data_IF_757829137622
#
_entry.id   IF_757829137622
#
_cell.length_a   1.000
_cell.length_b   1.000
_cell.length_c   1.000
_cell.angle_alpha   90.00
_cell.angle_beta   90.00
_cell.angle_gamma   90.00
#
_symmetry.space_group_name_H-M   'P 1'
#
loop_
_entity.id
_entity.type
_entity.pdbx_description
1 polymer ?
#
# COMPACT_ATOMS: atom_id res chain seq x y z
N UNK A 1 -6.34 -10.75 9.53
CA UNK A 1 -5.70 -9.48 8.27
C UNK A 1 -6.64 -8.55 8.02
N UNK A 2 -7.91 -8.89 6.94
CA UNK A 2 -9.08 -7.88 7.15
C UNK A 2 -9.67 -7.09 8.80
N UNK A 3 -10.07 -8.17 9.24
CA UNK A 3 -10.41 -7.68 10.72
C UNK A 3 -9.44 -6.78 11.72
N UNK A 4 -8.72 -7.39 11.44
CA UNK A 4 -7.23 -6.29 12.07
C UNK A 4 -6.95 -5.27 11.18
N UNK A 5 -7.28 -5.10 10.06
CA UNK A 5 -6.93 -3.59 9.79
C UNK A 5 -8.03 -2.65 9.72
N UNK A 6 -9.15 -3.68 9.62
CA UNK A 6 -10.37 -2.58 10.16
C UNK A 6 -10.51 -2.07 11.41
N UNK A 7 -10.20 -2.81 12.50
CA UNK A 7 -10.14 -2.63 13.63
C UNK A 7 -8.95 -1.66 14.05
N UNK A 8 -7.78 -1.58 13.57
CA UNK A 8 -6.89 -0.73 13.51
C UNK A 8 -7.33 0.74 12.43
N UNK A 9 -7.67 0.66 12.08
CA UNK A 9 -7.97 2.02 11.25
C UNK A 9 -9.32 2.84 11.93
N UNK A 10 -10.55 1.65 11.66
CA UNK A 10 -11.41 2.50 13.30
C UNK A 10 -11.05 3.00 14.42
N UNK A 11 -9.88 2.15 15.01
CA UNK A 11 -9.14 2.88 16.26
C UNK A 11 -8.69 4.41 16.14
N UNK A 12 -8.04 4.04 14.80
CA UNK A 12 -7.30 5.71 14.59
C UNK A 12 -8.06 6.49 14.20
N UNK A 13 -9.08 6.30 13.88
CA UNK A 13 -10.18 7.44 13.18
C UNK A 13 -10.99 8.04 14.60
N UNK A 14 -10.70 7.50 16.04
CA UNK A 14 -11.07 7.51 16.94
C UNK A 14 -10.71 9.14 17.49
N UNK A 15 -9.30 9.71 16.66
CA UNK A 15 -8.94 10.22 17.13
C UNK A 15 -9.63 11.26 15.82
N UNK A 16 -9.34 12.71 16.31
CA UNK A 16 -10.38 13.51 15.16
C UNK A 16 -9.59 14.43 14.68
N UNK A 17 -7.58 14.49 15.18
CA UNK A 17 -6.91 15.04 14.34
C UNK A 17 -6.10 14.45 13.16
N UNK A 18 -6.32 13.07 13.29
CA UNK A 18 -5.44 11.83 12.28
C UNK A 18 -6.48 12.39 11.04
N UNK A 19 -5.75 12.60 10.05
CA UNK A 19 -6.29 12.97 8.52
C UNK A 19 -6.06 12.21 7.24
N UNK A 20 -4.43 11.33 7.69
CA UNK A 20 -3.68 10.38 6.78
C UNK A 20 -3.47 9.36 7.43
N UNK A 21 -3.70 8.25 6.89
CA UNK A 21 -3.82 6.82 7.52
C UNK A 21 -2.80 5.88 6.72
N UNK A 22 -1.53 5.74 7.32
CA UNK A 22 -0.41 4.83 6.42
C UNK A 22 -0.28 3.57 7.25
N UNK A 23 -0.35 2.16 6.37
CA UNK A 23 -0.12 1.00 7.14
C UNK A 23 1.13 0.85 6.80
N UNK A 24 2.16 0.81 7.71
CA UNK A 24 3.70 0.17 8.13
C UNK A 24 3.87 -1.26 8.18
N UNK A 25 4.53 -1.74 8.52
CA UNK A 25 4.90 -2.75 9.63
C UNK A 25 6.63 -2.38 9.78
N UNK A 26 7.12 -2.99 10.93
CA UNK A 26 8.36 -3.41 11.51
C UNK A 26 9.90 -3.38 10.37
N UNK A 27 9.34 -3.94 9.63
CA UNK A 27 10.31 -4.14 8.26
C UNK A 27 10.31 -2.82 7.05
N UNK A 28 9.49 -1.92 7.31
CA UNK A 28 9.72 -1.19 6.45
C UNK A 28 10.24 0.50 7.08
N UNK A 29 10.84 1.00 5.83
CA UNK A 29 11.79 2.35 6.67
C UNK A 29 10.60 3.53 5.91
N UNK A 30 11.18 4.80 6.24
CA UNK A 30 10.87 5.87 5.13
C UNK A 30 12.22 6.30 4.72
N UNK A 31 11.55 6.50 3.15
CA UNK A 31 12.40 7.15 1.75
C UNK A 31 13.05 8.54 1.84
N UNK A 32 12.23 9.49 2.75
CA UNK A 32 12.18 11.12 2.97
C UNK A 32 12.28 11.15 4.62
N UNK A 33 12.92 12.17 4.56
CA UNK A 33 12.44 12.80 6.31
C UNK A 33 10.96 13.36 6.28
N UNK A 34 10.60 13.84 7.70
CA UNK A 34 9.61 13.71 8.22
C UNK A 34 8.58 15.33 7.30
N UNK A 35 9.11 16.29 6.82
CA UNK A 35 8.40 17.38 6.41
C UNK A 35 8.09 16.98 4.72
N UNK A 36 9.12 16.25 4.59
CA UNK A 36 8.40 15.59 2.95
C UNK A 36 7.36 14.87 2.80
N UNK A 37 7.27 13.23 3.87
CA UNK A 37 5.99 12.24 4.11
C UNK A 37 5.05 13.81 4.55
N UNK A 38 5.21 14.49 5.21
CA UNK A 38 3.95 14.88 5.99
C UNK A 38 3.10 15.96 5.00
N UNK A 39 4.12 16.82 4.23
CA UNK A 39 3.86 17.67 2.88
C UNK A 39 3.31 17.10 1.91
N UNK A 40 3.70 15.70 1.76
CA UNK A 40 3.14 14.69 0.13
C UNK A 40 2.12 14.25 0.90
N UNK A 41 1.73 13.79 1.73
CA UNK A 41 0.36 13.54 2.50
C UNK A 41 -0.66 14.25 2.52
N UNK A 42 0.00 15.44 3.16
CA UNK A 42 -1.15 16.23 3.73
C UNK A 42 -1.82 16.89 2.51
N UNK A 43 -0.98 17.36 1.52
CA UNK A 43 -1.47 17.72 0.14
C UNK A 43 -2.09 16.77 -0.70
N UNK A 44 -2.07 15.93 -0.74
CA UNK A 44 -2.26 14.90 -1.55
C UNK A 44 -4.24 15.01 -1.95
N UNK A 45 -5.02 14.82 -3.32
CA UNK A 45 -5.63 14.99 -3.25
C UNK A 45 -6.26 13.86 -3.31
N UNK A 46 -5.60 12.54 -3.51
CA UNK A 46 -5.74 11.40 -3.42
C UNK A 46 -5.30 10.62 -2.00
N UNK A 47 -6.21 9.15 -1.75
CA UNK A 47 -5.48 8.38 -1.42
C UNK A 47 -4.93 7.59 -2.20
N UNK A 48 -3.95 6.24 -1.56
CA UNK A 48 -2.69 5.58 -2.55
C UNK A 48 -3.24 4.07 -1.82
N UNK A 49 -3.88 3.43 -2.77
CA UNK A 49 -4.48 1.98 -2.63
C UNK A 49 -3.78 1.38 -3.61
N UNK A 50 -3.08 0.73 -4.16
CA UNK A 50 -2.99 -0.16 -5.24
C UNK A 50 -3.99 -1.13 -5.75
N UNK A 51 -4.21 -0.66 -7.08
CA UNK A 51 -5.24 -1.76 -7.30
C UNK A 51 -5.73 -2.18 -9.10
N UNK A 52 -5.52 -2.98 -9.32
CA UNK A 52 -5.15 -3.52 -10.55
C UNK A 52 -5.73 -4.48 -11.09
N UNK A 53 -5.99 -4.90 -11.87
CA UNK A 53 -6.55 -6.21 -12.88
C UNK A 53 -5.25 -7.35 -13.00
N UNK A 54 -5.59 -8.35 -12.53
CA UNK A 54 -4.09 -9.49 -12.59
C UNK A 54 -4.89 -10.38 -12.85
N UNK A 55 -4.53 -10.79 -14.79
CA UNK A 55 -5.63 -11.88 -15.41
C UNK A 55 -4.75 -13.26 -14.52
N UNK A 56 -3.70 -13.08 -14.29
CA UNK A 56 -3.21 -14.60 -13.75
C UNK A 56 -3.42 -15.02 -12.73
N UNK A 57 -2.79 -16.39 -11.85
CA UNK A 57 -3.29 -17.35 -11.26
C UNK A 57 -3.28 -16.60 -9.82
N UNK A 58 -2.55 -15.13 -9.29
CA UNK A 58 -2.79 -15.00 -8.45
C UNK A 58 -3.63 -13.58 -7.99
N UNK A 59 -4.17 -13.25 -9.19
CA UNK A 59 -5.23 -12.18 -9.84
C UNK A 59 -6.61 -12.63 -9.84
N UNK A 60 -7.01 -12.72 -10.56
CA UNK A 60 -8.45 -13.70 -11.27
C UNK A 60 -8.93 -14.69 -10.75
N UNK A 61 -7.39 -15.81 -10.60
CA UNK A 61 -7.66 -17.23 -10.38
C UNK A 61 -7.62 -17.57 -9.16
N UNK A 62 -7.64 -16.32 -8.08
CA UNK A 62 -8.30 -16.41 -7.10
C UNK A 62 -9.67 -15.99 -6.65
N UNK A 63 -10.42 -15.68 -7.54
CA UNK A 63 -12.11 -15.07 -7.97
C UNK A 63 -12.74 -16.30 -7.12
N UNK A 64 -13.49 -16.06 -5.82
CA UNK A 64 -14.77 -17.00 -5.47
C UNK A 64 -15.70 -16.71 -6.16
N UNK A 65 -16.12 -17.69 -6.87
CA UNK A 65 -17.26 -17.59 -7.79
C UNK A 65 -18.59 -17.37 -7.01
N UNK A 66 -18.70 -17.59 -5.95
CA UNK A 66 -20.05 -16.99 -4.68
C UNK A 66 -19.98 -15.67 -4.62
N UNK A 67 -18.44 -14.70 -4.90
CA UNK A 67 -18.99 -13.52 -4.61
C UNK A 67 -19.97 -12.84 -5.97
N UNK A 68 -20.38 -13.73 -6.79
CA UNK A 68 -21.13 -12.89 -7.76
C UNK A 68 -22.83 -13.34 -6.90
N UNK A 69 -23.75 -12.10 -7.12
CA UNK A 69 -23.51 -11.14 -8.37
C UNK A 69 -22.90 -9.67 -7.60
N UNK A 70 -23.00 -10.11 -6.36
CA UNK A 70 -22.09 -8.40 -5.55
C UNK A 70 -20.66 -7.88 -6.43
N UNK A 71 -19.85 -8.63 -6.14
CA UNK A 71 -18.66 -8.63 -6.81
C UNK A 71 -18.38 -9.90 -8.72
N UNK A 72 -18.53 -8.66 -9.42
CA UNK A 72 -18.43 -9.49 -10.73
C UNK A 72 -16.54 -9.91 -10.73
N UNK A 73 -16.23 -10.76 -11.92
CA UNK A 73 -15.01 -11.14 -11.97
C UNK A 73 -14.20 -9.49 -12.90
N UNK A 74 -15.25 -9.10 -13.50
CA UNK A 74 -14.58 -7.76 -14.33
C UNK A 74 -14.29 -6.64 -13.05
N UNK A 75 -14.72 -6.71 -12.07
CA UNK A 75 -14.93 -6.29 -11.18
C UNK A 75 -13.73 -6.11 -9.57
N UNK A 76 -13.32 -7.42 -10.13
CA UNK A 76 -12.11 -7.97 -9.11
C UNK A 76 -10.92 -7.59 -9.50
N UNK A 77 -10.39 -7.20 -8.08
CA UNK A 77 -8.96 -6.06 -8.08
C UNK A 77 -7.96 -7.09 -7.29
N UNK A 78 -6.80 -6.97 -7.41
CA UNK A 78 -5.45 -6.96 -6.42
C UNK A 78 -4.90 -5.93 -6.29
N UNK A 79 -4.12 -5.95 -5.05
CA UNK A 79 -3.13 -5.18 -4.67
C UNK A 79 -2.19 -5.51 -3.68
N UNK A 80 -1.63 -4.11 -3.28
CA UNK A 80 -0.67 -4.36 -2.19
C UNK A 80 -1.71 -4.31 -0.72
N UNK A 81 -1.43 -5.05 0.26
CA UNK A 81 -1.70 -4.61 1.31
C UNK A 81 -1.26 -3.53 1.95
N UNK A 82 0.00 -2.81 1.53
CA UNK A 82 -0.23 -1.51 2.08
C UNK A 82 -0.38 -0.49 1.47
N UNK A 83 -0.96 0.51 2.30
CA UNK A 83 -2.00 1.09 1.94
C UNK A 83 -1.48 2.95 2.35
N UNK A 84 -2.24 3.92 1.88
CA UNK A 84 -2.54 5.30 2.30
C UNK A 84 -3.88 5.67 2.06
N UNK A 85 -4.51 5.93 3.39
CA UNK A 85 -5.52 6.75 2.98
C UNK A 85 -6.32 7.93 3.41
N UNK A 86 -6.65 8.79 3.04
CA UNK A 86 -7.55 10.06 4.00
C UNK A 86 -8.76 9.85 4.45
N UNK A 87 -8.55 10.91 5.44
CA UNK A 87 -9.65 10.44 6.30
C UNK A 87 -11.27 9.63 6.17
N UNK A 88 -11.57 10.80 5.04
CA UNK A 88 -12.99 10.42 4.40
C UNK A 88 -13.01 8.80 3.82
N UNK A 89 -12.21 8.55 3.59
CA UNK A 89 -12.22 6.98 2.73
C UNK A 89 -12.16 6.23 3.89
N UNK A 90 -11.54 6.33 4.56
CA UNK A 90 -10.53 5.91 5.91
C UNK A 90 -12.29 5.32 6.85
N UNK A 91 -12.64 6.58 7.27
CA UNK A 91 -14.22 6.08 7.38
C UNK A 91 -15.62 5.54 6.66
N UNK A 92 -15.19 6.06 4.98
CA UNK A 92 -16.23 4.85 4.09
C UNK A 92 -15.32 3.79 4.50
N UNK A 93 -14.56 3.06 4.13
CA UNK A 93 -14.28 1.54 4.73
C UNK A 93 -14.45 1.31 5.88
N UNK A 94 -14.08 2.00 7.19
CA UNK A 94 -14.92 0.97 8.29
C UNK A 94 -16.72 1.18 8.43
N UNK A 95 -17.15 2.02 7.70
CA UNK A 95 -18.37 1.72 7.52
C UNK A 95 -18.84 0.75 6.60
N UNK A 96 -18.33 0.56 5.45
CA UNK A 96 -18.52 -0.22 4.75
C UNK A 96 -18.71 -1.70 5.44
N UNK A 97 -19.97 -2.35 5.53
CA UNK A 97 -20.61 -4.28 6.22
C UNK A 97 -20.81 -4.91 5.29
N UNK A 98 -21.30 -4.47 3.85
CA UNK A 98 -21.86 -5.30 2.92
C UNK A 98 -20.66 -6.07 2.03
N UNK A 99 -19.62 -5.46 1.35
CA UNK A 99 -18.42 -5.82 0.78
C UNK A 99 -17.51 -6.67 2.11
N UNK A 100 -17.24 -5.98 2.95
CA UNK A 100 -16.90 -6.97 4.55
C UNK A 100 -17.15 -8.04 4.67
N UNK A 101 -18.67 -8.03 4.45
CA UNK A 101 -19.49 -9.42 5.20
C UNK A 101 -18.96 -10.33 4.45
N UNK A 102 -19.18 -9.58 2.70
CA UNK A 102 -19.15 -11.20 1.50
C UNK A 102 -17.55 -11.33 1.57
N UNK A 103 -16.57 -10.92 1.81
CA UNK A 103 -15.07 -11.41 1.82
C UNK A 103 -14.92 -12.05 2.74
N UNK A 104 -15.43 -11.53 4.36
CA UNK A 104 -14.92 -11.99 5.44
C UNK A 104 -16.13 -13.78 5.07
N UNK A 105 -16.99 -13.65 4.55
CA UNK A 105 -17.50 -14.98 4.13
C UNK A 105 -17.17 -15.97 2.92
N UNK A 106 -16.45 -15.31 2.12
CA UNK A 106 -16.26 -16.04 0.55
C UNK A 106 -14.80 -16.04 0.57
N UNK A 107 -13.91 -15.08 0.71
CA UNK A 107 -12.62 -14.76 0.60
C UNK A 107 -11.82 -16.08 1.38
N UNK A 108 -11.83 -16.90 0.98
CA UNK A 108 -11.30 -18.38 1.91
C UNK A 108 -10.34 -18.55 1.17
N UNK A 109 -8.88 -18.96 2.25
CA UNK A 109 -8.03 -19.72 1.27
C UNK A 109 -8.44 -20.68 -0.29
N UNK A 110 -7.67 -19.74 -1.37
CA UNK A 110 -6.52 -19.30 -1.24
C UNK A 110 -6.73 -17.98 -1.71
N UNK A 111 -7.78 -17.26 -1.20
CA UNK A 111 -8.44 -15.97 -2.10
C UNK A 111 -7.46 -14.77 -1.68
N UNK A 112 -6.50 -15.08 -0.42
CA UNK A 112 -5.97 -13.88 0.12
C UNK A 112 -6.50 -12.37 0.34
N UNK A 113 -7.59 -12.29 0.99
CA UNK A 113 -8.50 -11.33 1.61
C UNK A 113 -7.57 -9.76 1.87
N UNK A 114 -6.51 -9.44 2.68
CA UNK A 114 -5.48 -8.73 2.04
C UNK A 114 -4.92 -7.93 1.20
N UNK A 115 -4.48 -8.75 -0.08
CA UNK A 115 -4.47 -8.09 -1.72
C UNK A 115 -5.92 -7.67 -1.90
N UNK A 116 -6.71 -8.48 -1.72
CA UNK A 116 -8.15 -8.35 -2.74
C UNK A 116 -9.20 -7.28 -2.20
N UNK A 117 -9.48 -7.39 -1.12
CA UNK A 117 -10.43 -6.53 -0.56
C UNK A 117 -10.72 -5.29 -0.41
N UNK A 118 -9.57 -4.73 -0.31
CA UNK A 118 -9.12 -3.21 -0.40
C UNK A 118 -9.57 -2.75 -1.69
N UNK A 119 -8.53 -3.32 -2.63
CA UNK A 119 -8.13 -3.19 -3.89
C UNK A 119 -9.62 -3.07 -4.41
N UNK A 120 -10.49 -4.26 -4.67
CA UNK A 120 -11.80 -4.41 -5.26
C UNK A 120 -12.42 -3.26 -4.49
N UNK A 121 -12.58 -3.07 -3.38
CA UNK A 121 -13.40 -1.97 -2.75
C UNK A 121 -13.61 -0.41 -3.52
N UNK A 122 -12.57 -0.13 -3.54
CA UNK A 122 -11.60 0.83 -4.20
C UNK A 122 -12.08 0.86 -5.49
N UNK A 123 -11.92 0.06 -6.29
CA UNK A 123 -12.47 0.27 -8.04
C UNK A 123 -14.10 0.05 -8.00
N UNK A 124 -14.75 -0.31 -7.00
CA UNK A 124 -16.15 -0.26 -6.95
C UNK A 124 -16.72 1.11 -6.33
N UNK A 125 -16.22 1.60 -5.36
CA UNK A 125 -17.25 2.37 -4.67
C UNK A 125 -15.79 3.96 -4.82
N UNK A 126 -14.93 3.98 -4.61
CA UNK A 126 -14.04 5.05 -5.08
C UNK A 126 -13.05 4.93 -6.02
N UNK A 127 -13.77 5.03 -7.27
CA UNK A 127 -13.03 5.27 -8.67
C UNK A 127 -12.27 7.39 -8.58
N UNK A 128 -11.55 7.22 -8.75
CA UNK A 128 -11.11 8.99 -9.09
C UNK A 128 -10.71 9.62 -7.74
N UNK A 129 -10.98 8.82 -6.30
CA UNK A 129 -10.37 9.37 -5.09
C UNK A 129 -9.17 8.68 -5.02
N UNK A 130 -9.10 7.53 -5.31
CA UNK A 130 -7.56 6.69 -4.89
C UNK A 130 -6.54 7.06 -6.81
N UNK A 131 -5.75 7.08 -6.49
CA UNK A 131 -4.52 6.80 -6.86
C UNK A 131 -3.90 5.65 -7.87
N UNK A 132 -4.83 4.57 -7.41
CA UNK A 132 -4.54 3.24 -7.79
C UNK A 132 -2.99 2.53 -7.61
N UNK A 133 -2.20 3.09 -6.70
CA UNK A 133 -0.86 2.66 -6.56
C UNK A 133 -0.58 2.52 -5.32
N UNK A 134 0.41 2.24 -4.98
CA UNK A 134 0.79 2.48 -3.35
C UNK A 134 2.17 3.12 -3.29
N UNK A 135 2.69 3.67 -2.25
CA UNK A 135 3.40 4.70 -1.61
C UNK A 135 4.37 4.00 -1.65
N UNK A 136 4.44 2.59 -0.98
CA UNK A 136 5.40 1.36 -0.56
C UNK A 136 5.88 0.95 -1.75
N UNK A 137 7.43 1.03 -1.63
CA UNK A 137 8.48 0.79 -3.00
C UNK A 137 8.64 -1.06 -2.33
N UNK A 138 8.75 -1.94 -3.17
CA UNK A 138 8.76 -3.28 -3.05
C UNK A 138 9.79 -3.66 -4.24
N UNK A 139 10.73 -4.87 -3.51
CA UNK A 139 11.20 -5.49 -4.72
C UNK A 139 10.70 -6.81 -4.80
N UNK A 140 10.73 -7.25 -6.21
CA UNK A 140 10.01 -8.44 -6.66
C UNK A 140 10.46 -9.22 -7.67
N UNK A 141 11.79 -8.83 -8.07
CA UNK A 141 12.59 -9.21 -9.30
C UNK A 141 12.87 -10.82 -8.70
N UNK A 142 13.34 -11.01 -7.47
CA UNK A 142 12.54 -12.85 -7.23
C UNK A 142 12.46 -13.26 -7.17
N UNK A 143 10.81 -12.95 -7.86
CA UNK A 143 9.46 -13.60 -7.94
C UNK A 143 9.29 -14.28 -6.72
N UNK A 144 8.11 -15.12 -6.72
CA UNK A 144 7.84 -15.94 -5.40
C UNK A 144 6.57 -15.22 -4.34
N UNK A 145 6.10 -16.06 -3.50
CA UNK A 145 5.24 -15.40 -2.35
C UNK A 145 5.62 -14.11 -1.44
N UNK A 146 6.57 -13.67 -1.57
CA UNK A 146 7.65 -12.53 -0.37
C UNK A 146 7.87 -11.92 -1.41
N UNK A 147 8.20 -10.26 -0.97
CA UNK A 147 9.19 -9.75 -2.01
C UNK A 147 10.92 -9.36 -1.19
N UNK A 148 12.03 -9.69 -2.11
CA UNK A 148 13.19 -9.69 -1.41
C UNK A 148 13.28 -8.78 -0.16
N UNK A 149 14.18 -9.28 0.63
CA UNK A 149 14.99 -8.68 1.72
C UNK A 149 16.02 -7.85 1.54
N UNK A 150 16.31 -6.77 2.62
CA UNK A 150 17.20 -6.49 1.99
C UNK A 150 18.20 -6.26 3.99
N UNK A 151 19.15 -7.21 3.58
CA UNK A 151 20.21 -7.01 5.27
C UNK A 151 21.00 -6.29 4.93
N UNK A 152 22.16 -6.64 5.51
CA UNK A 152 22.77 -5.52 6.00
C UNK A 152 24.01 -5.00 4.20
N UNK A 153 24.59 -6.54 3.71
CA UNK A 153 25.06 -5.93 2.68
C UNK A 153 23.94 -5.22 1.08
N UNK A 154 22.80 -5.91 1.02
CA UNK A 154 22.16 -5.32 0.70
C UNK A 154 21.62 -3.55 0.56
N UNK A 155 21.71 -3.36 1.46
CA UNK A 155 21.54 -1.26 1.81
C UNK A 155 22.61 -1.09 1.37
N UNK A 156 22.37 -0.13 0.26
CA UNK A 156 24.14 0.69 -0.31
C UNK A 156 23.26 2.00 -0.61
N UNK A 157 23.81 3.33 -1.28
CA UNK A 157 23.47 4.61 -1.16
C UNK A 157 22.86 4.45 -2.75
N UNK A 158 23.66 3.45 -3.75
CA UNK A 158 23.00 3.13 -4.92
C UNK A 158 20.96 2.97 -4.52
N UNK A 159 21.30 1.99 -4.14
CA UNK A 159 19.61 1.13 -3.74
C UNK A 159 18.88 1.88 -3.16
N UNK A 160 19.35 2.49 -2.26
CA UNK A 160 18.47 3.70 -1.63
C UNK A 160 18.12 5.09 -2.92
N UNK A 161 18.42 5.54 -3.18
CA UNK A 161 18.72 6.25 -4.16
C UNK A 161 17.53 6.15 -5.46
N UNK A 162 17.80 4.52 -5.91
CA UNK A 162 17.30 3.73 -6.69
C UNK A 162 15.48 3.58 -6.25
N UNK A 163 15.72 3.51 -4.95
CA UNK A 163 14.23 3.19 -4.49
C UNK A 163 13.58 4.84 -4.11
N UNK A 164 13.83 5.83 -3.96
CA UNK A 164 13.66 7.33 -3.98
C UNK A 164 13.00 8.08 -5.37
N UNK A 165 14.21 7.70 -6.53
CA UNK A 165 13.93 8.04 -7.46
C UNK A 165 12.43 7.34 -8.11
N UNK A 166 11.90 5.99 -8.25
CA UNK A 166 11.06 5.56 -8.23
C UNK A 166 11.55 4.45 -9.17
N UNK A 167 12.85 4.20 -9.74
CA UNK A 167 13.45 3.76 -10.69
C UNK A 167 13.62 4.42 -11.62
N UNK A 168 13.28 5.81 -11.66
CA UNK A 168 13.52 6.78 -12.76
C UNK A 168 12.38 7.19 -13.38
N UNK A 169 11.04 5.80 -12.68
CA UNK A 169 9.93 6.63 -13.19
C UNK A 169 9.32 7.90 -12.66
N UNK A 170 8.11 8.80 -13.34
CA UNK A 170 7.72 9.72 -12.99
C UNK A 170 6.08 9.05 -12.71
N UNK A 171 5.40 9.20 -11.49
CA UNK A 171 4.20 9.34 -11.28
C UNK A 171 3.04 10.20 -10.86
N UNK A 172 1.97 9.80 -11.02
CA UNK A 172 1.12 10.70 -10.73
C UNK A 172 1.06 11.78 -9.50
N UNK A 173 0.44 12.86 -9.28
CA UNK A 173 0.20 13.85 -7.89
C UNK A 173 -0.48 14.60 -8.31
N UNK A 174 -1.23 14.99 -7.68
CA UNK A 174 -2.45 16.03 -7.94
C UNK A 174 -2.97 16.47 -9.45
N UNK A 175 -3.16 15.48 -10.20
CA UNK A 175 -2.89 16.03 -11.91
C UNK A 175 -1.84 16.23 -12.61
N UNK A 176 -0.50 16.91 -11.87
CA UNK A 176 0.05 16.63 -12.18
C UNK A 176 1.45 15.20 -11.93
N UNK A 177 2.82 15.67 -12.83
CA UNK A 177 3.58 14.51 -12.67
C UNK A 177 4.63 14.47 -11.13
N UNK A 178 5.63 13.87 -10.95
CA UNK A 178 6.37 13.89 -9.55
C UNK A 178 7.38 12.62 -9.85
N UNK A 179 8.49 13.12 -9.43
CA UNK A 179 9.48 12.03 -8.96
C UNK A 179 9.79 11.09 -7.74
N UNK A 180 9.01 11.61 -6.72
CA UNK A 180 8.97 10.99 -5.65
C UNK A 180 7.24 10.12 -5.76
N UNK A 181 7.69 8.89 -6.30
CA UNK A 181 6.41 7.74 -6.37
C UNK A 181 6.45 7.03 -4.87
N UNK A 182 7.36 6.87 -4.20
CA UNK A 182 6.79 5.99 -3.04
C UNK A 182 7.61 6.70 -1.85
N UNK A 183 6.77 6.67 -0.82
CA UNK A 183 7.24 7.67 0.34
C UNK A 183 8.34 6.25 1.35
N UNK A 184 7.86 5.16 1.15
CA UNK A 184 7.80 4.34 2.28
C UNK A 184 8.86 3.25 1.36
N UNK A 185 9.75 2.44 2.02
CA UNK A 185 10.22 1.10 1.27
C UNK A 185 10.12 -0.34 2.35
N UNK A 186 10.20 -1.34 1.44
CA UNK A 186 10.55 -2.45 2.70
C UNK A 186 11.10 -3.96 1.42
N UNK A 187 11.51 -4.43 1.81
CA UNK A 187 11.29 -5.50 3.47
C UNK A 187 12.89 -5.51 3.94
N UNK A 188 13.44 -4.56 4.78
CA UNK A 188 14.63 -4.33 5.46
C UNK A 188 14.41 -5.23 7.01
N UNK A 189 15.50 -5.99 7.24
CA UNK A 189 15.80 -7.07 7.95
C UNK A 189 16.52 -6.52 9.12
N UNK A 190 16.53 -6.88 10.35
CA UNK A 190 16.74 -6.38 11.61
C UNK A 190 18.79 -5.94 11.49
N UNK A 191 19.23 -6.63 10.48
CA UNK A 191 20.69 -6.60 10.38
C UNK A 191 21.10 -5.63 9.48
N UNK A 192 19.58 -4.86 9.21
CA UNK A 192 20.39 -3.85 8.22
C UNK A 192 20.66 -2.59 8.73
N UNK A 193 19.60 -2.23 9.96
CA UNK A 193 20.14 -1.64 10.40
C UNK A 193 21.43 -0.54 10.60
N UNK A 194 22.21 -0.69 11.27
CA UNK A 194 23.82 0.20 11.71
C UNK A 194 24.14 0.50 9.62
N UNK A 195 23.37 -0.20 8.80
CA UNK A 195 23.60 0.71 7.21
C UNK A 195 22.79 1.51 6.85
N UNK A 196 21.67 1.35 7.52
CA UNK A 196 20.46 2.35 7.59
C UNK A 196 21.42 3.45 8.11
N UNK A 197 21.49 3.41 9.25
CA UNK A 197 21.82 4.58 10.10
C UNK A 197 22.94 5.60 9.58
N UNK A 198 23.75 5.02 8.93
CA UNK A 198 24.81 5.78 8.10
C UNK A 198 24.39 5.88 7.04
N UNK A 199 23.74 5.82 6.37
CA UNK A 199 23.58 6.23 4.79
C UNK A 199 21.97 7.03 5.10
N UNK A 200 21.51 7.65 6.30
CA UNK A 200 20.10 8.38 6.27
C UNK A 200 20.23 9.71 6.32
N UNK A 201 21.36 10.09 6.83
CA UNK A 201 22.05 11.18 6.54
C UNK A 201 22.42 11.64 5.30
N UNK A 202 23.06 10.83 4.92
CA UNK A 202 23.49 11.18 3.17
C UNK A 202 22.51 11.01 2.10
N UNK A 203 21.21 10.33 2.13
CA UNK A 203 20.69 9.88 1.32
C UNK A 203 19.15 10.22 1.88
N UNK A 204 18.97 10.18 2.99
CA UNK A 204 16.92 10.09 3.51
C UNK A 204 16.89 11.19 3.93
N UNK A 205 17.34 12.17 4.34
CA UNK A 205 17.61 13.54 4.95
C UNK A 205 17.38 13.46 6.67
N UNK A 206 17.62 13.15 7.16
CA UNK A 206 17.72 12.84 8.50
C UNK A 206 18.69 12.12 9.01
#
# INVERSE_FOLDING_TARGET
MLDSERRLLANALLDVSNERFVLLSEACIPLFNFTTVYSYLTNSRHSYVHSFDDPGANGRGRYPRRMRPHVKLSSWRKGSQWFELDRAMAQDIVAESNYYGLFAKYCKPTCYVDEHYLSTLVALKFGGRSANRSLTWVDWSRGGPHPMRFGRREVTIEVLNKMRSGEGKRCGYNGGSTDICFLFARKFLPNALDRLLRFAPKVLGY
#
